data_IF_835850415543
#
_entry.id   IF_835850415543
#
_cell.length_a   1.000
_cell.length_b   1.000
_cell.length_c   1.000
_cell.angle_alpha   90.00
_cell.angle_beta   90.00
_cell.angle_gamma   90.00
#
_symmetry.space_group_name_H-M   'P 1'
#
loop_
_entity.id
_entity.type
_entity.pdbx_description
1 polymer ?
#
# COMPACT_ATOMS: atom_id res chain seq x y z
N UNK A 1 -2.40 48.39 -46.36
CA UNK A 1 -3.04 46.75 -46.41
C UNK A 1 -2.28 46.20 -45.32
N UNK A 2 -2.72 46.29 -43.92
CA UNK A 2 -2.24 45.47 -42.80
C UNK A 2 -3.16 44.49 -42.15
N UNK A 3 -3.46 43.34 -43.04
CA UNK A 3 -3.94 42.43 -42.32
C UNK A 3 -3.08 41.13 -42.00
N UNK A 4 -1.66 41.01 -42.27
CA UNK A 4 -0.91 39.52 -41.73
C UNK A 4 -1.17 39.55 -39.95
N UNK A 5 -0.63 40.58 -39.38
CA UNK A 5 -0.77 40.42 -37.98
C UNK A 5 -1.86 39.44 -37.42
N UNK A 6 -3.07 39.82 -38.04
CA UNK A 6 -4.01 39.22 -37.18
C UNK A 6 -4.03 37.69 -36.80
N UNK A 7 -3.67 37.15 -37.91
CA UNK A 7 -3.87 36.14 -38.65
C UNK A 7 -2.88 34.74 -37.17
N UNK A 8 -1.45 35.84 -37.34
CA UNK A 8 -0.63 34.98 -37.21
C UNK A 8 -0.62 35.12 -35.26
N UNK A 9 -1.14 36.04 -35.01
CA UNK A 9 -0.75 36.51 -33.21
C UNK A 9 -2.41 35.41 -33.19
N UNK A 10 -3.72 35.03 -33.93
CA UNK A 10 -4.31 34.03 -33.80
C UNK A 10 -3.85 32.73 -33.47
N UNK A 11 -2.95 32.55 -34.74
CA UNK A 11 -2.12 31.09 -34.87
C UNK A 11 -1.40 31.03 -33.04
N UNK A 12 -0.22 32.16 -32.78
CA UNK A 12 0.70 32.10 -31.33
C UNK A 12 -0.67 31.73 -30.07
N UNK A 13 -1.64 32.39 -30.12
CA UNK A 13 -2.60 32.40 -29.27
C UNK A 13 -3.29 30.48 -29.39
N UNK A 14 -3.66 30.06 -29.89
CA UNK A 14 -3.46 28.72 -30.13
C UNK A 14 -3.01 27.89 -29.92
N UNK A 15 -1.37 28.54 -30.58
CA UNK A 15 -0.58 26.90 -29.65
C UNK A 15 -0.28 27.36 -28.04
N UNK A 16 0.14 28.55 -27.65
CA UNK A 16 -0.10 28.80 -26.54
C UNK A 16 -1.54 28.36 -25.16
N UNK A 17 -2.65 28.38 -25.84
CA UNK A 17 -3.41 28.06 -25.11
C UNK A 17 -3.68 26.06 -25.25
N UNK A 18 -2.93 25.16 -26.60
CA UNK A 18 -2.72 23.89 -26.36
C UNK A 18 -1.04 23.41 -25.56
N UNK A 19 -0.19 24.41 -25.97
CA UNK A 19 0.28 24.01 -24.82
C UNK A 19 -0.06 24.16 -23.36
N UNK A 20 -0.50 25.34 -22.88
CA UNK A 20 -1.03 25.48 -21.56
C UNK A 20 -1.98 24.31 -21.26
N UNK A 21 -2.84 23.53 -22.01
CA UNK A 21 -3.88 22.79 -21.55
C UNK A 21 -3.28 21.51 -21.97
N UNK A 22 -1.96 20.94 -22.33
CA UNK A 22 -1.31 19.72 -22.41
C UNK A 22 -0.09 20.04 -21.11
N UNK A 23 -0.04 21.17 -20.41
CA UNK A 23 0.60 21.52 -19.28
C UNK A 23 0.15 20.87 -18.07
N UNK A 24 -1.21 21.53 -17.90
CA UNK A 24 -2.51 21.47 -17.02
C UNK A 24 -2.59 19.52 -17.21
N UNK A 25 -2.44 19.00 -17.89
CA UNK A 25 -2.85 17.66 -18.27
C UNK A 25 -1.56 16.76 -17.44
N UNK A 26 -0.56 16.68 -18.20
CA UNK A 26 0.62 16.51 -17.18
C UNK A 26 0.56 16.65 -15.92
N UNK A 27 0.03 17.70 -14.96
CA UNK A 27 0.05 17.76 -14.16
C UNK A 27 -0.94 16.68 -13.26
N UNK A 28 -2.17 16.79 -14.02
CA UNK A 28 -3.16 15.47 -13.20
C UNK A 28 -2.86 14.23 -13.44
N UNK A 29 -1.13 13.69 -14.31
CA UNK A 29 -1.27 12.65 -14.57
C UNK A 29 -0.03 11.98 -13.73
N UNK A 30 0.31 12.54 -13.00
CA UNK A 30 1.38 12.08 -11.78
C UNK A 30 -0.05 11.25 -10.32
N UNK A 31 -1.03 10.21 -11.20
CA UNK A 31 -1.28 9.57 -10.40
C UNK A 31 -0.37 8.69 -9.55
N UNK A 32 -0.63 8.37 -8.18
CA UNK A 32 -0.39 7.46 -7.25
C UNK A 32 0.27 6.11 -8.25
N UNK A 33 0.94 5.43 -8.14
CA UNK A 33 1.37 4.19 -9.16
C UNK A 33 1.13 3.36 -7.41
N UNK A 34 -0.03 2.77 -7.66
CA UNK A 34 -0.59 1.21 -7.29
C UNK A 34 0.73 0.32 -7.07
N UNK A 35 1.48 0.30 -5.65
CA UNK A 35 2.22 -0.98 -5.42
C UNK A 35 1.89 -2.13 -4.62
N UNK A 36 1.67 -3.04 -5.28
CA UNK A 36 1.39 -4.24 -4.87
C UNK A 36 2.58 -5.24 -4.21
N UNK A 37 3.21 -5.19 -4.62
CA UNK A 37 4.40 -5.82 -4.43
C UNK A 37 4.62 -6.05 -3.05
N UNK A 38 4.76 -6.80 -1.77
CA UNK A 38 4.63 -7.24 -0.91
C UNK A 38 6.27 -7.52 0.15
N UNK A 39 6.93 -6.36 0.70
CA UNK A 39 7.69 -6.75 0.84
C UNK A 39 8.81 -7.55 1.37
N UNK A 40 9.89 -8.10 0.81
CA UNK A 40 10.27 -9.18 1.38
C UNK A 40 10.28 -9.37 3.32
N UNK A 41 10.65 -8.81 3.74
CA UNK A 41 10.97 -8.69 5.06
C UNK A 41 9.47 -9.05 5.43
N UNK A 42 8.55 -8.79 5.26
CA UNK A 42 6.75 -8.94 5.42
C UNK A 42 6.00 -10.42 5.12
N UNK A 43 7.06 -10.66 4.31
CA UNK A 43 6.50 -12.36 3.64
C UNK A 43 6.83 -13.31 4.61
N UNK A 44 5.45 -14.13 4.49
CA UNK A 44 5.90 -14.90 5.56
C UNK A 44 4.89 -15.32 7.00
N UNK A 45 4.86 -15.99 7.95
CA UNK A 45 3.82 -16.08 9.32
C UNK A 45 4.37 -15.27 10.19
N UNK A 46 3.34 -14.92 10.56
CA UNK A 46 3.53 -13.85 12.20
C UNK A 46 2.46 -14.39 12.59
N UNK A 47 2.87 -14.53 14.24
CA UNK A 47 2.30 -14.63 15.51
C UNK A 47 2.55 -13.85 16.68
N UNK A 48 1.75 -13.83 17.69
CA UNK A 48 2.12 -13.25 18.77
C UNK A 48 2.06 -13.81 20.42
N UNK A 49 2.51 -13.55 20.68
CA UNK A 49 2.28 -14.27 22.13
C UNK A 49 0.68 -13.56 22.97
N UNK A 50 0.00 -12.88 22.58
CA UNK A 50 -1.06 -12.49 23.41
C UNK A 50 -1.74 -13.98 23.25
N UNK A 51 -2.14 -14.15 24.57
CA UNK A 51 -3.14 -15.36 25.23
C UNK A 51 -4.09 -15.36 24.20
N UNK A 52 -5.14 -14.54 23.88
CA UNK A 52 -6.44 -14.35 23.24
C UNK A 52 -5.66 -14.86 21.67
N UNK A 53 -4.87 -14.59 21.41
CA UNK A 53 -4.29 -14.89 19.79
C UNK A 53 -3.39 -15.67 19.66
N UNK A 54 -3.77 -16.91 20.39
CA UNK A 54 -2.52 -17.80 20.61
C UNK A 54 -2.84 -18.77 19.37
N UNK A 55 -3.91 -19.09 18.82
CA UNK A 55 -4.38 -19.96 17.86
C UNK A 55 -4.14 -19.25 16.50
N UNK A 56 -4.35 -17.44 16.45
CA UNK A 56 -4.61 -16.54 15.52
C UNK A 56 -2.87 -16.20 14.83
N UNK A 57 -2.92 -16.28 13.64
CA UNK A 57 -1.88 -16.09 13.22
C UNK A 57 -1.92 -14.56 11.94
N UNK A 58 -0.98 -13.80 11.48
CA UNK A 58 -1.38 -13.04 10.36
C UNK A 58 0.14 -13.89 9.48
N UNK A 59 -0.27 -13.69 8.02
CA UNK A 59 0.55 -14.33 6.70
C UNK A 59 0.22 -13.17 5.81
N UNK A 60 1.45 -13.07 5.04
CA UNK A 60 1.99 -12.16 4.05
C UNK A 60 2.30 -13.20 2.99
N UNK A 61 1.64 -12.85 1.55
CA UNK A 61 2.33 -14.35 0.47
C UNK A 61 2.26 -12.55 -0.11
N UNK A 62 3.04 -13.57 -1.78
CA UNK A 62 2.82 -11.80 -2.47
C UNK A 62 1.87 -10.98 -3.24
N UNK A 63 0.44 -12.04 -3.09
CA UNK A 63 -0.57 -11.14 -3.23
C UNK A 63 -1.72 -10.93 -2.19
N UNK A 64 -1.53 -11.36 -1.01
CA UNK A 64 -2.53 -12.03 -0.05
C UNK A 64 -1.94 -12.07 1.15
N UNK A 65 -2.89 -11.86 2.12
CA UNK A 65 -3.07 -11.27 3.91
C UNK A 65 -4.04 -12.50 4.09
N UNK A 66 -3.24 -13.48 4.46
CA UNK A 66 -4.58 -14.56 5.41
C UNK A 66 -4.15 -14.15 6.69
N UNK A 67 -5.59 -14.28 7.35
CA UNK A 67 -6.23 -14.44 8.67
C UNK A 67 -6.02 -16.07 9.33
N UNK A 68 -5.16 -15.86 9.84
CA UNK A 68 -5.91 -17.33 10.65
C UNK A 68 -6.63 -17.38 12.31
N UNK A 69 -7.69 -18.16 11.91
CA UNK A 69 -8.94 -17.88 12.99
C UNK A 69 -8.80 -18.99 13.99
N UNK A 70 -8.11 -19.78 14.59
CA UNK A 70 -7.71 -20.87 14.74
C UNK A 70 -8.54 -22.06 14.44
N UNK A 71 -9.66 -22.21 15.58
CA UNK A 71 -10.41 -23.54 15.12
C UNK A 71 -11.43 -23.14 13.99
N UNK A 72 -11.80 -21.96 13.84
CA UNK A 72 -12.38 -21.21 12.69
C UNK A 72 -11.76 -21.23 11.03
N UNK A 73 -10.89 -22.25 10.78
CA UNK A 73 -9.71 -21.90 9.82
C UNK A 73 -8.86 -20.78 9.52
N UNK A 74 -8.98 -20.44 7.96
CA UNK A 74 -8.29 -19.23 8.34
C UNK A 74 -9.18 -18.43 6.55
N UNK A 75 -8.76 -16.68 6.76
CA UNK A 75 -9.84 -16.10 5.05
C UNK A 75 -8.43 -15.32 4.85
N UNK A 76 -8.13 -15.62 3.69
CA UNK A 76 -7.22 -14.32 2.57
C UNK A 76 -8.02 -13.59 1.84
N UNK A 77 -7.15 -12.44 2.12
CA UNK A 77 -7.59 -11.17 1.12
C UNK A 77 -6.78 -11.10 0.24
N UNK A 78 -6.95 -10.33 -1.17
CA UNK A 78 -6.34 -9.84 -2.08
C UNK A 78 -6.40 -8.63 -1.83
N UNK A 79 -4.73 -8.17 -1.43
CA UNK A 79 -4.07 -7.29 -1.91
C UNK A 79 -4.44 -6.08 -2.96
N UNK A 80 -4.62 -4.88 -2.99
CA UNK A 80 -4.70 -3.96 -4.10
C UNK A 80 -4.18 -2.86 -3.85
N UNK A 81 -3.54 -2.30 -2.64
CA UNK A 81 -2.15 -1.18 -2.55
C UNK A 81 -1.48 -1.81 -1.24
N UNK A 82 -0.35 -0.90 -1.06
CA UNK A 82 0.57 -0.91 -0.39
C UNK A 82 1.17 0.56 -0.36
N UNK A 83 0.93 1.31 0.70
CA UNK A 83 1.95 2.37 0.98
C UNK A 83 2.45 2.08 2.13
N UNK A 84 4.12 2.77 1.99
CA UNK A 84 4.39 2.62 3.01
C UNK A 84 5.41 3.98 3.45
N UNK A 85 5.58 4.43 4.69
CA UNK A 85 6.29 5.16 4.95
C UNK A 85 7.39 5.46 6.01
N UNK A 86 8.80 5.15 5.70
CA UNK A 86 10.22 5.41 6.28
C UNK A 86 9.67 5.90 7.65
N UNK A 87 10.14 5.59 8.73
CA UNK A 87 9.84 6.27 10.26
C UNK A 87 11.62 6.21 10.54
N UNK A 88 11.76 6.62 11.82
CA UNK A 88 13.62 6.74 12.43
C UNK A 88 13.55 5.44 12.82
N UNK A 89 12.62 4.73 13.34
CA UNK A 89 13.47 3.08 13.78
C UNK A 89 12.39 1.74 13.35
N UNK A 90 11.92 2.47 11.78
CA UNK A 90 10.94 1.39 11.11
C UNK A 90 10.37 1.93 10.14
N UNK A 91 9.35 1.21 8.90
CA UNK A 91 8.63 1.58 8.29
C UNK A 91 7.04 1.57 9.09
N UNK A 92 5.95 2.80 8.97
CA UNK A 92 4.80 2.14 8.73
C UNK A 92 3.82 1.53 7.89
N UNK A 93 3.28 0.52 7.61
CA UNK A 93 2.67 0.14 5.53
C UNK A 93 1.41 0.65 6.06
N UNK A 94 0.02 0.64 5.18
CA UNK A 94 -0.95 0.62 5.11
C UNK A 94 -1.08 -0.16 3.77
N UNK A 95 -1.69 -1.60 4.21
CA UNK A 95 -2.29 -2.26 3.41
C UNK A 95 -3.74 -2.14 2.94
N UNK A 96 -3.76 -1.97 1.70
CA UNK A 96 -5.22 -2.08 0.94
C UNK A 96 -5.63 -3.13 0.46
N UNK A 97 -7.05 -4.00 1.18
CA UNK A 97 -7.02 -5.34 0.25
C UNK A 97 -8.76 -5.42 0.32
N UNK A 98 -9.39 -6.53 -0.24
CA UNK A 98 -10.33 -6.94 -0.81
C UNK A 98 -10.77 -8.13 -0.19
N UNK A 99 -12.08 -8.17 0.45
CA UNK A 99 -12.89 -9.48 0.44
C UNK A 99 -13.32 -10.37 -0.74
N UNK A 100 -14.12 -11.24 -0.63
CA UNK A 100 -15.07 -11.89 -1.95
C UNK A 100 -16.29 -10.99 -1.98
N UNK A 101 -16.69 -9.86 -1.55
CA UNK A 101 -17.21 -9.23 -2.03
C UNK A 101 -16.94 -7.94 -2.46
N UNK A 102 -15.33 -7.96 -2.64
CA UNK A 102 -15.28 -6.85 -3.31
C UNK A 102 -15.08 -5.59 -2.62
N UNK A 103 -15.32 -5.88 -0.86
CA UNK A 103 -15.27 -4.66 -0.25
C UNK A 103 -13.99 -4.06 0.18
N UNK A 104 -14.12 -3.21 0.22
CA UNK A 104 -12.35 -2.34 0.58
C UNK A 104 -11.90 -2.39 1.73
N UNK A 105 -10.80 -3.45 2.43
CA UNK A 105 -10.53 -3.14 3.88
C UNK A 105 -9.47 -2.35 3.68
N UNK A 106 -8.71 -1.81 5.36
CA UNK A 106 -7.52 -1.39 5.51
C UNK A 106 -6.75 -2.31 6.89
N UNK A 107 -5.11 -2.62 6.60
CA UNK A 107 -4.49 -3.05 7.59
C UNK A 107 -3.67 -2.09 7.80
N UNK A 108 -3.12 -0.97 9.06
CA UNK A 108 -2.09 -0.59 9.00
C UNK A 108 -1.48 -0.84 10.12
N UNK A 109 -0.16 -1.09 10.16
CA UNK A 109 1.07 -1.60 11.30
C UNK A 109 2.25 -1.12 11.28
N UNK A 110 2.71 -0.77 12.13
CA UNK A 110 4.59 -0.17 12.51
C UNK A 110 5.32 -1.70 11.69
N UNK A 111 6.22 -1.85 11.33
CA UNK A 111 7.14 -2.74 11.25
C UNK A 111 8.43 -2.42 11.91
N UNK A 112 9.15 -2.81 13.07
CA UNK A 112 10.42 -2.58 13.32
C UNK A 112 11.76 -3.77 12.89
N UNK A 113 12.29 -3.20 12.13
CA UNK A 113 13.60 -4.32 11.50
C UNK A 113 14.35 -5.08 12.72
N UNK A 114 14.15 -4.58 13.68
CA UNK A 114 15.09 -5.28 14.99
C UNK A 114 14.41 -6.54 15.61
N UNK A 115 15.58 -7.45 15.98
CA UNK A 115 14.97 -8.65 16.57
C UNK A 115 14.48 -9.52 15.71
N UNK A 116 14.62 -10.02 14.76
CA UNK A 116 14.48 -10.18 13.50
C UNK A 116 13.12 -9.99 13.27
N UNK A 117 12.36 -8.57 13.25
CA UNK A 117 11.61 -7.83 12.59
C UNK A 117 10.49 -8.00 13.67
N UNK A 118 9.67 -7.23 14.12
CA UNK A 118 8.24 -6.85 15.00
C UNK A 118 7.23 -6.36 14.04
N UNK A 119 5.92 -7.00 14.28
CA UNK A 119 4.58 -6.12 13.62
C UNK A 119 3.96 -5.63 14.68
N UNK A 120 3.80 -4.33 14.63
CA UNK A 120 2.88 -3.72 15.67
C UNK A 120 1.81 -3.11 15.07
N UNK A 121 0.40 -3.65 15.48
CA UNK A 121 -0.58 -3.29 14.61
C UNK A 121 -1.13 -1.67 15.75
N UNK A 122 -1.88 -1.31 15.06
CA UNK A 122 -2.36 0.72 15.43
C UNK A 122 -3.29 0.53 16.13
N UNK A 123 -3.92 -0.74 16.83
CA UNK A 123 -4.87 -0.76 17.84
C UNK A 123 -4.97 -1.54 18.82
N UNK A 124 -3.69 -2.06 19.36
CA UNK A 124 -3.20 -3.20 20.07
C UNK A 124 -1.80 -2.89 20.56
N UNK A 125 -0.80 -3.44 21.93
CA UNK A 125 0.01 -3.14 22.30
C UNK A 125 0.80 -4.75 21.87
N UNK A 126 -0.10 -5.12 21.06
CA UNK A 126 0.50 -6.81 20.41
C UNK A 126 1.26 -6.77 19.63
N UNK A 127 2.63 -7.28 19.64
CA UNK A 127 4.17 -7.69 19.04
C UNK A 127 3.17 -8.92 18.35
N UNK A 128 3.62 -8.84 17.30
CA UNK A 128 3.94 -9.77 16.52
C UNK A 128 5.11 -10.39 16.08
N UNK A 129 5.39 -11.73 15.67
CA UNK A 129 6.70 -12.10 15.58
C UNK A 129 6.84 -13.17 14.41
N UNK A 130 7.68 -12.86 13.53
CA UNK A 130 7.96 -13.95 12.35
C UNK A 130 8.02 -15.70 13.15
N UNK A 131 7.28 -16.43 12.45
CA UNK A 131 7.80 -17.74 12.77
C UNK A 131 8.63 -18.01 11.61
N UNK A 132 9.96 -18.35 12.22
CA UNK A 132 11.22 -18.89 11.28
C UNK A 132 10.53 -20.21 11.16
N UNK A 133 10.63 -20.70 9.79
CA UNK A 133 10.45 -22.42 9.70
C UNK A 133 11.39 -23.08 9.93
N UNK A 134 11.47 -23.79 11.33
CA UNK A 134 12.76 -24.03 11.90
C UNK A 134 12.56 -24.30 13.60
N UNK A 135 11.33 -24.86 13.68
CA UNK A 135 10.71 -25.48 15.03
C UNK A 135 9.31 -26.30 14.97
#
# INVERSE_FOLDING_TARGET
>A
MKIPTLITMNRIYRIAVILYTAAVIALFSFGCARNTDVPAELLGVWKTAAPNYADRHLAFDQSYITLGLGAAGEVSYIIKNIESRKQDSGTAYTFYYVDSEEEEWTLAFYYEPANDGLIILNNSENVWKKINSGE
#
